data_IF_670788039962
#
_entry.id   IF_670788039962
#
_cell.length_a   1.000
_cell.length_b   1.000
_cell.length_c   1.000
_cell.angle_alpha   90.00
_cell.angle_beta   90.00
_cell.angle_gamma   90.00
#
_symmetry.space_group_name_H-M   'P 1'
#
loop_
_entity.id
_entity.type
_entity.pdbx_description
1 polymer ?
#
# COMPACT_ATOMS: atom_id res chain seq x y z
N UNK A 1 -38.80 18.34 -37.08
CA UNK A 1 -37.82 19.25 -36.59
C UNK A 1 -37.67 19.64 -35.06
N UNK A 2 -38.97 20.51 -34.67
CA UNK A 2 -38.87 20.77 -33.71
C UNK A 2 -39.16 19.70 -32.27
N UNK A 3 -39.77 18.63 -32.39
CA UNK A 3 -39.96 17.63 -31.53
C UNK A 3 -38.46 16.80 -31.78
N UNK A 4 -37.72 16.56 -32.69
CA UNK A 4 -36.55 15.92 -32.18
C UNK A 4 -35.57 16.88 -31.41
N UNK A 5 -35.34 18.31 -31.62
CA UNK A 5 -34.72 19.15 -31.00
C UNK A 5 -34.74 18.87 -29.43
N UNK A 6 -36.71 19.07 -29.22
CA UNK A 6 -36.92 18.63 -28.14
C UNK A 6 -36.71 17.35 -27.17
N UNK A 7 -36.55 16.38 -28.14
CA UNK A 7 -36.53 14.91 -27.40
C UNK A 7 -34.61 15.13 -26.86
N UNK A 8 -33.94 15.50 -27.75
CA UNK A 8 -32.35 15.46 -27.76
C UNK A 8 -32.38 16.49 -25.92
N UNK A 9 -33.07 17.42 -25.96
CA UNK A 9 -32.67 18.34 -24.60
C UNK A 9 -33.77 17.43 -23.54
N UNK A 10 -34.17 16.91 -23.57
CA UNK A 10 -34.38 15.58 -22.65
C UNK A 10 -33.68 14.55 -22.37
N UNK A 11 -33.26 14.24 -23.17
CA UNK A 11 -32.14 13.21 -22.95
C UNK A 11 -30.68 13.73 -22.83
N UNK A 12 -30.53 15.22 -23.06
CA UNK A 12 -29.05 15.70 -22.42
C UNK A 12 -29.13 15.94 -21.16
N UNK A 13 -30.52 16.47 -20.88
CA UNK A 13 -30.81 16.85 -19.19
C UNK A 13 -31.17 15.67 -18.54
N UNK A 14 -31.98 14.25 -18.89
CA UNK A 14 -31.46 13.03 -18.09
C UNK A 14 -30.21 13.06 -18.08
N UNK A 15 -29.14 13.16 -18.88
CA UNK A 15 -27.64 13.01 -18.78
C UNK A 15 -26.86 13.37 -17.70
N UNK A 16 -27.10 14.60 -17.38
CA UNK A 16 -27.37 15.90 -16.24
C UNK A 16 -27.57 15.43 -14.96
N UNK A 17 -28.43 14.17 -14.35
CA UNK A 17 -28.93 13.90 -13.18
C UNK A 17 -27.58 13.44 -12.33
N UNK A 18 -27.66 13.60 -10.92
CA UNK A 18 -26.43 13.29 -10.18
C UNK A 18 -26.14 11.90 -9.96
N UNK A 19 -26.99 11.28 -10.43
CA UNK A 19 -26.85 9.72 -10.62
C UNK A 19 -25.79 9.51 -11.47
N UNK A 20 -26.11 9.80 -12.91
CA UNK A 20 -25.41 9.68 -14.01
C UNK A 20 -23.84 9.87 -13.64
N UNK A 21 -23.90 11.04 -13.10
CA UNK A 21 -22.10 11.98 -13.05
C UNK A 21 -21.30 10.80 -12.03
N UNK A 22 -22.09 10.37 -11.48
CA UNK A 22 -21.54 9.67 -9.94
C UNK A 22 -21.14 8.67 -10.75
N UNK A 23 -22.43 7.27 -11.16
CA UNK A 23 -21.82 6.65 -12.32
C UNK A 23 -20.40 6.59 -13.39
N UNK A 24 -20.61 7.51 -13.78
CA UNK A 24 -19.37 8.36 -14.88
C UNK A 24 -18.14 8.65 -13.65
N UNK A 25 -18.23 8.96 -13.05
CA UNK A 25 -17.16 9.51 -11.94
C UNK A 25 -16.40 8.01 -11.50
N UNK A 26 -17.54 7.30 -11.11
CA UNK A 26 -17.06 5.50 -10.66
C UNK A 26 -16.14 4.72 -12.10
N UNK A 27 -16.61 4.94 -12.66
CA UNK A 27 -16.00 4.38 -14.32
C UNK A 27 -14.92 4.97 -14.87
N UNK A 28 -14.80 5.94 -14.86
CA UNK A 28 -13.62 6.61 -15.02
C UNK A 28 -12.20 6.53 -13.42
N UNK A 29 -12.61 6.15 -12.63
CA UNK A 29 -12.30 5.66 -11.62
C UNK A 29 -11.42 4.53 -11.20
N UNK A 30 -12.82 3.30 -12.03
CA UNK A 30 -12.98 2.00 -12.28
C UNK A 30 -11.52 1.53 -13.92
N UNK A 31 -11.60 2.70 -14.85
CA UNK A 31 -11.11 2.98 -15.59
C UNK A 31 -9.35 3.09 -15.53
N UNK A 32 -9.26 4.04 -14.70
CA UNK A 32 -7.78 4.24 -14.52
C UNK A 32 -7.14 3.33 -13.68
N UNK A 33 -7.94 2.52 -12.51
CA UNK A 33 -7.14 1.40 -11.78
C UNK A 33 -7.15 0.67 -12.81
N UNK A 34 -7.96 0.49 -13.93
CA UNK A 34 -7.32 -0.80 -14.50
C UNK A 34 -6.19 -0.74 -15.55
N UNK A 35 -6.40 0.54 -15.79
CA UNK A 35 -5.24 0.87 -16.67
C UNK A 35 -3.63 1.47 -15.52
N UNK A 36 -3.85 1.21 -14.50
CA UNK A 36 -2.32 1.75 -13.69
C UNK A 36 -2.13 -0.16 -13.36
N UNK A 37 -3.07 -0.71 -13.09
CA UNK A 37 -2.60 -2.06 -11.20
C UNK A 37 -2.98 -3.21 -12.75
N UNK A 38 -3.63 -3.00 -13.90
CA UNK A 38 -4.58 -4.24 -14.46
C UNK A 38 -5.74 -5.36 -14.35
N UNK A 39 -6.30 -4.15 -13.08
CA UNK A 39 -7.26 -4.51 -12.82
C UNK A 39 -7.18 -4.80 -11.15
N UNK A 40 -8.35 -4.94 -9.97
CA UNK A 40 -8.16 -4.84 -8.96
C UNK A 40 -7.99 -6.39 -8.31
N UNK A 41 -7.63 -6.70 -8.28
CA UNK A 41 -7.15 -8.18 -7.63
C UNK A 41 -7.33 -8.25 -6.56
N UNK A 42 -7.08 -9.74 -5.79
CA UNK A 42 -7.66 -10.22 -4.73
C UNK A 42 -5.97 -9.86 -3.92
N UNK A 43 -5.08 -9.62 -4.50
CA UNK A 43 -3.80 -9.44 -3.87
C UNK A 43 -3.82 -7.72 -3.59
N UNK A 44 -4.63 -7.16 -4.29
CA UNK A 44 -4.63 -5.64 -4.36
C UNK A 44 -5.56 -5.60 -3.06
N UNK A 45 -6.83 -6.42 -2.60
CA UNK A 45 -7.38 -6.11 -2.22
C UNK A 45 -6.65 -6.59 -0.76
N UNK A 46 -6.14 -7.75 -0.67
CA UNK A 46 -5.54 -7.85 0.51
C UNK A 46 -4.59 -6.74 1.52
N UNK A 47 -3.62 -6.35 0.17
CA UNK A 47 -2.81 -5.52 0.40
C UNK A 47 -3.56 -4.10 1.18
N UNK A 48 -4.62 -3.80 0.84
CA UNK A 48 -5.31 -2.57 1.08
C UNK A 48 -5.88 -3.06 2.02
N UNK A 49 -6.16 -3.98 2.90
CA UNK A 49 -7.05 -4.28 4.38
C UNK A 49 -6.13 -3.91 5.19
N UNK A 50 -4.91 -4.83 4.66
CA UNK A 50 -3.55 -5.18 5.86
C UNK A 50 -2.57 -3.24 6.12
N UNK A 51 -2.57 -3.09 4.71
CA UNK A 51 -2.36 -1.58 5.41
C UNK A 51 -3.32 -0.40 6.34
N UNK A 52 -4.70 -0.96 5.93
CA UNK A 52 -5.84 -0.33 6.68
C UNK A 52 -5.07 -0.52 8.30
N UNK A 53 -5.42 -2.12 8.23
CA UNK A 53 -5.33 -2.69 10.05
C UNK A 53 -3.85 -2.27 10.13
N UNK A 54 -2.72 -2.12 9.58
CA UNK A 54 -1.23 -1.42 10.28
C UNK A 54 -1.65 -0.13 10.40
N UNK A 55 -2.23 0.83 9.43
CA UNK A 55 -2.65 1.81 10.57
C UNK A 55 -3.34 2.54 11.10
N UNK A 56 -4.60 1.94 11.26
CA UNK A 56 -5.43 1.85 12.54
C UNK A 56 -4.62 1.14 13.79
N UNK A 57 -4.20 0.10 13.68
CA UNK A 57 -3.32 -0.50 15.09
C UNK A 57 -2.39 0.28 15.33
N UNK A 58 -1.44 0.75 14.48
CA UNK A 58 -0.33 2.13 15.33
C UNK A 58 -1.01 3.34 15.46
N UNK A 59 -2.05 3.79 15.21
CA UNK A 59 -3.15 4.73 16.00
C UNK A 59 -3.44 4.29 17.14
N UNK A 60 -3.77 3.30 17.26
CA UNK A 60 -4.40 2.60 18.39
C UNK A 60 -3.32 2.73 20.12
N UNK A 61 -1.96 2.49 19.27
CA UNK A 61 -0.69 2.22 19.85
C UNK A 61 -0.50 3.68 20.55
N UNK A 62 -0.05 4.47 19.67
CA UNK A 62 -0.10 6.10 20.01
C UNK A 62 -0.94 6.90 20.71
N UNK A 63 -2.39 6.48 20.29
CA UNK A 63 -3.18 7.13 21.01
C UNK A 63 -3.90 6.93 22.42
N UNK A 64 -3.82 5.61 22.56
CA UNK A 64 -4.11 4.83 23.66
C UNK A 64 -2.97 4.21 24.58
N UNK A 65 -2.42 3.28 24.10
CA UNK A 65 -1.02 3.04 24.66
C UNK A 65 0.33 4.01 24.91
N UNK A 66 0.22 4.89 24.37
CA UNK A 66 1.64 5.68 24.47
C UNK A 66 2.42 5.01 24.30
N UNK A 67 3.14 4.20 23.42
CA UNK A 67 4.22 3.29 23.62
C UNK A 67 4.21 3.32 21.85
N UNK A 68 3.96 4.35 21.16
CA UNK A 68 4.51 4.38 19.78
C UNK A 68 6.14 4.53 19.85
N UNK A 69 7.05 3.47 19.18
CA UNK A 69 7.91 3.90 18.83
C UNK A 69 8.69 4.67 17.95
N UNK A 70 7.85 5.36 16.98
CA UNK A 70 7.77 6.37 16.01
C UNK A 70 7.90 8.05 16.58
N UNK A 71 7.95 8.10 18.16
CA UNK A 71 8.01 9.29 18.53
C UNK A 71 7.86 9.17 19.85
N UNK A 72 9.01 10.35 20.24
CA UNK A 72 9.98 10.53 21.72
C UNK A 72 8.76 9.94 22.78
N UNK A 73 7.66 10.80 23.14
CA UNK A 73 6.68 10.50 23.70
C UNK A 73 5.75 9.52 23.85
N UNK A 74 6.26 8.92 22.69
CA UNK A 74 4.95 7.41 22.42
C UNK A 74 3.86 7.59 22.45
N UNK A 75 3.90 8.81 22.32
CA UNK A 75 1.65 9.54 21.88
C UNK A 75 1.73 9.78 20.53
N UNK A 76 0.76 10.57 20.23
CA UNK A 76 0.26 10.51 18.96
C UNK A 76 0.86 11.64 18.04
N UNK A 77 1.42 11.43 16.98
CA UNK A 77 1.73 12.93 16.09
C UNK A 77 1.06 12.91 14.44
N UNK A 78 0.58 13.58 14.86
CA UNK A 78 -0.16 13.74 13.35
C UNK A 78 0.54 14.17 12.32
N UNK A 79 1.82 14.51 11.90
CA UNK A 79 2.75 14.60 11.47
C UNK A 79 3.50 13.39 11.29
N UNK A 80 3.34 11.94 11.96
CA UNK A 80 3.98 10.81 11.65
C UNK A 80 2.80 9.97 11.20
N UNK A 81 1.75 10.47 11.46
CA UNK A 81 0.52 9.84 10.82
C UNK A 81 0.27 10.02 9.51
N UNK A 82 0.81 11.66 9.08
CA UNK A 82 0.44 11.80 7.54
C UNK A 82 1.85 11.53 7.02
N UNK A 83 3.01 10.83 7.39
CA UNK A 83 4.31 10.37 6.90
C UNK A 83 3.88 8.77 6.67
N UNK A 84 3.11 8.34 7.60
CA UNK A 84 2.61 7.24 7.17
C UNK A 84 1.46 6.93 6.18
N UNK A 85 0.97 7.34 6.16
CA UNK A 85 -0.20 7.64 4.65
C UNK A 85 0.34 7.45 3.21
N UNK A 86 1.50 8.66 3.27
CA UNK A 86 2.54 9.20 2.16
C UNK A 86 3.04 7.46 1.69
N UNK A 87 3.78 6.87 2.73
CA UNK A 87 4.69 5.78 2.55
C UNK A 87 3.40 4.79 1.99
N UNK A 88 2.15 4.38 2.33
CA UNK A 88 1.33 3.86 2.19
C UNK A 88 0.82 4.67 0.53
N UNK A 89 0.85 5.27 0.00
CA UNK A 89 0.62 5.76 -1.48
C UNK A 89 1.84 5.75 -1.79
N UNK A 90 3.20 5.97 -1.63
CA UNK A 90 4.33 5.31 -2.32
C UNK A 90 4.35 4.01 -3.09
N UNK A 91 3.48 3.04 -1.86
CA UNK A 91 3.89 1.67 -1.92
C UNK A 91 3.22 1.13 -3.11
N UNK A 92 1.85 1.92 -3.38
CA UNK A 92 0.84 2.05 -4.18
C UNK A 92 1.26 2.84 -5.64
N UNK A 93 1.90 3.58 -5.75
CA UNK A 93 2.91 3.87 -6.94
C UNK A 93 3.70 2.88 -7.52
N UNK A 94 4.52 2.08 -6.65
CA UNK A 94 5.36 1.26 -6.98
C UNK A 94 5.04 -0.26 -7.10
N UNK A 95 3.56 -0.66 -6.45
CA UNK A 95 2.96 -2.12 -7.95
C UNK A 95 2.42 -0.81 -9.19
N UNK A 96 1.86 0.02 -8.86
CA UNK A 96 1.88 0.27 -10.32
C UNK A 96 2.44 0.35 -11.41
N UNK A 97 3.45 0.72 -10.96
CA UNK A 97 5.18 1.24 -11.47
C UNK A 97 5.47 -0.65 -12.16
N UNK A 98 5.15 -1.74 -10.85
CA UNK A 98 5.82 -2.90 -10.99
C UNK A 98 4.40 -3.98 -12.03
N UNK A 99 3.59 -3.30 -11.91
CA UNK A 99 2.71 -3.84 -13.48
C UNK A 99 2.78 -2.79 -15.09
N UNK A 100 3.32 -1.62 -14.67
CA UNK A 100 4.00 -1.17 -16.38
C UNK A 100 5.05 -2.00 -16.14
N UNK A 101 5.81 -2.61 -15.67
CA UNK A 101 6.85 -3.38 -15.83
C UNK A 101 6.66 -4.64 -16.49
N UNK A 102 5.64 -5.25 -15.85
CA UNK A 102 5.29 -6.44 -16.45
C UNK A 102 4.47 -6.41 -17.90
N UNK A 103 4.01 -5.63 -18.35
CA UNK A 103 3.83 -5.27 -19.51
C UNK A 103 4.97 -5.12 -20.54
N UNK A 104 5.88 -4.26 -20.33
CA UNK A 104 6.97 -3.77 -21.31
C UNK A 104 7.67 -4.89 -21.40
N UNK A 105 8.46 -5.84 -19.99
CA UNK A 105 8.88 -6.98 -20.15
C UNK A 105 8.24 -8.04 -20.72
N UNK A 106 7.02 -8.66 -20.97
CA UNK A 106 6.23 -9.37 -21.30
C UNK A 106 5.76 -10.69 -19.93
N UNK A 107 5.87 -10.38 -19.00
CA UNK A 107 5.85 -11.01 -17.47
C UNK A 107 4.78 -11.13 -16.87
N UNK A 108 4.85 -11.70 -15.72
CA UNK A 108 2.99 -11.14 -15.17
C UNK A 108 3.29 -11.47 -13.83
N UNK A 109 4.20 -11.59 -13.55
CA UNK A 109 4.92 -11.72 -12.04
C UNK A 109 5.66 -10.48 -10.76
N UNK A 110 6.04 -9.52 -11.42
CA UNK A 110 6.75 -8.81 -10.51
C UNK A 110 5.69 -7.64 -9.66
N UNK A 111 4.47 -7.18 -10.33
CA UNK A 111 3.25 -7.28 -10.04
C UNK A 111 3.26 -7.24 -8.30
N UNK A 112 3.06 -9.00 -8.85
CA UNK A 112 2.24 -10.07 -7.64
C UNK A 112 3.24 -10.10 -6.88
N UNK A 113 4.63 -10.19 -6.79
CA UNK A 113 5.71 -9.84 -5.98
C UNK A 113 6.04 -8.95 -4.73
N UNK A 114 5.53 -7.85 -5.74
CA UNK A 114 5.55 -6.00 -4.94
C UNK A 114 4.56 -6.42 -3.85
N UNK A 115 3.51 -6.82 -4.36
CA UNK A 115 2.34 -6.95 -3.60
C UNK A 115 2.45 -7.68 -2.40
N UNK A 116 2.87 -8.97 -2.59
CA UNK A 116 3.51 -10.00 -1.52
C UNK A 116 4.39 -9.21 -1.01
N UNK A 117 5.70 -8.82 -0.72
CA UNK A 117 6.71 -8.25 -0.09
C UNK A 117 6.09 -6.73 0.73
N UNK A 118 4.89 -6.07 0.19
CA UNK A 118 4.50 -5.02 0.81
C UNK A 118 3.63 -5.43 1.91
N UNK A 119 2.85 -6.51 1.80
CA UNK A 119 1.83 -7.16 2.47
C UNK A 119 2.84 -8.24 3.44
N UNK A 120 3.49 -8.88 3.45
CA UNK A 120 4.61 -9.28 4.24
C UNK A 120 4.94 -7.84 5.19
N UNK A 121 5.40 -7.08 4.82
CA UNK A 121 5.94 -5.83 5.79
C UNK A 121 4.49 -5.23 6.67
N UNK A 122 3.62 -5.66 6.21
CA UNK A 122 2.43 -4.87 6.87
C UNK A 122 2.20 -5.93 7.98
N UNK A 123 2.31 -7.32 7.82
CA UNK A 123 1.88 -7.99 8.66
C UNK A 123 2.50 -7.91 9.86
N UNK A 124 4.34 -7.95 9.62
CA UNK A 124 5.16 -7.37 10.38
C UNK A 124 4.64 -6.32 11.40
N UNK A 125 4.78 -5.01 10.81
CA UNK A 125 4.19 -3.68 11.53
C UNK A 125 2.65 -4.14 12.22
N UNK A 126 2.21 -4.79 12.09
CA UNK A 126 0.78 -5.08 12.41
C UNK A 126 0.99 -6.23 13.81
N UNK A 127 2.07 -7.05 14.34
CA UNK A 127 2.54 -8.15 14.74
C UNK A 127 3.02 -6.87 15.96
N UNK A 128 4.16 -6.21 15.55
CA UNK A 128 4.75 -4.82 16.45
C UNK A 128 3.69 -4.43 17.56
N UNK A 129 2.58 -4.21 16.45
CA UNK A 129 1.83 -2.76 16.83
C UNK A 129 0.88 -3.46 17.77
N UNK A 130 0.70 -4.78 17.81
CA UNK A 130 0.04 -6.06 18.44
C UNK A 130 0.76 -6.01 20.14
N UNK A 131 1.96 -6.79 19.93
CA UNK A 131 2.86 -6.54 20.93
C UNK A 131 3.11 -5.31 21.94
N UNK A 132 2.96 -4.20 21.01
CA UNK A 132 3.12 -3.05 22.12
C UNK A 132 1.93 -2.85 23.08
N UNK A 133 0.32 -3.62 22.21
CA UNK A 133 -0.36 -3.48 23.09
C UNK A 133 -0.51 -4.67 24.34
N UNK A 134 0.39 -5.26 24.79
CA UNK A 134 0.68 -6.07 25.45
C UNK A 134 -0.35 -7.43 25.28
N UNK A 135 -0.52 -7.57 23.65
CA UNK A 135 -1.64 -9.11 23.62
C UNK A 135 -0.71 -10.17 23.46
N UNK A 136 -0.47 -11.28 23.41
CA UNK A 136 -0.01 -12.41 23.46
C UNK A 136 0.01 -12.30 22.11
N UNK A 137 0.77 -13.28 20.96
CA UNK A 137 0.71 -13.24 19.71
C UNK A 137 1.38 -14.87 19.68
N UNK A 138 0.57 -15.79 19.52
CA UNK A 138 0.67 -17.33 19.00
C UNK A 138 2.03 -17.43 18.60
N UNK A 139 2.54 -18.57 19.30
CA UNK A 139 4.07 -19.25 19.37
C UNK A 139 4.39 -19.26 17.71
N UNK A 140 3.73 -19.87 17.29
CA UNK A 140 3.42 -20.28 15.53
C UNK A 140 3.84 -18.74 14.38
N UNK A 141 3.06 -17.70 15.10
CA UNK A 141 3.22 -16.42 14.23
C UNK A 141 4.22 -15.72 14.87
N UNK A 142 4.66 -15.98 16.04
CA UNK A 142 5.71 -15.39 16.78
C UNK A 142 6.90 -16.03 15.89
N UNK A 143 7.33 -17.47 16.05
CA UNK A 143 8.44 -17.86 14.73
C UNK A 143 8.26 -17.50 13.28
N UNK A 144 7.23 -17.10 12.46
CA UNK A 144 7.03 -16.84 11.62
C UNK A 144 7.62 -15.28 11.06
N UNK A 145 7.10 -14.55 12.08
CA UNK A 145 7.59 -12.82 11.94
C UNK A 145 9.29 -12.99 12.12
N UNK A 146 10.05 -13.88 13.51
CA UNK A 146 10.78 -14.05 13.48
C UNK A 146 12.14 -14.83 12.03
N UNK A 147 11.61 -15.51 11.30
CA UNK A 147 12.35 -16.09 10.22
C UNK A 147 12.02 -15.10 9.24
N UNK A 148 11.33 -14.23 8.78
CA UNK A 148 10.71 -13.36 7.98
C UNK A 148 11.59 -12.13 8.14
N UNK A 149 12.18 -11.78 9.80
CA UNK A 149 13.07 -10.28 9.98
C UNK A 149 14.09 -11.26 10.06
N UNK A 150 14.83 -12.32 10.21
CA UNK A 150 16.11 -12.67 10.04
C UNK A 150 16.13 -12.87 8.63
N UNK A 151 15.38 -13.23 7.47
CA UNK A 151 15.55 -12.89 5.85
C UNK A 151 15.88 -11.67 5.41
N UNK A 152 14.89 -11.04 6.22
CA UNK A 152 14.87 -9.49 5.63
C UNK A 152 16.20 -8.68 6.13
N UNK A 153 16.31 -9.14 7.08
CA UNK A 153 18.24 -8.47 8.17
C UNK A 153 18.90 -9.09 7.35
N UNK A 154 19.06 -10.22 6.91
CA UNK A 154 20.14 -10.82 5.65
C UNK A 154 20.54 -9.89 4.53
N UNK A 155 19.32 -9.99 3.72
CA UNK A 155 19.76 -9.29 2.73
C UNK A 155 19.94 -7.66 2.80
N UNK A 156 19.97 -6.93 4.08
CA UNK A 156 20.42 -5.96 4.24
C UNK A 156 21.89 -5.59 4.63
N UNK A 157 22.24 -6.63 5.04
CA UNK A 157 23.40 -7.08 5.44
C UNK A 157 24.34 -7.39 4.15
N UNK A 158 24.03 -7.80 3.80
CA UNK A 158 24.60 -8.06 2.01
C UNK A 158 25.13 -7.06 0.96
N UNK A 159 23.73 -6.40 0.90
CA UNK A 159 24.08 -5.35 0.29
C UNK A 159 24.98 -4.26 0.75
N UNK A 160 24.61 -3.49 2.68
CA UNK A 160 26.21 -2.95 2.97
C UNK A 160 27.44 -3.31 2.96
N UNK A 161 27.68 -4.78 2.69
CA UNK A 161 29.04 -5.37 2.77
C UNK A 161 29.24 -5.10 0.94
N UNK A 162 28.19 -5.13 -0.13
CA UNK A 162 28.82 -5.14 -1.44
C UNK A 162 29.08 -3.78 -1.98
N UNK A 163 28.23 -2.69 -0.91
CA UNK A 163 28.12 -1.05 -1.28
C UNK A 163 29.69 -0.57 -0.51
N UNK A 164 30.33 -1.74 0.55
CA UNK A 164 32.06 -0.92 1.08
C UNK A 164 32.98 -1.77 0.26
N UNK A 165 32.25 -2.46 -0.79
CA UNK A 165 33.27 -3.32 -1.03
C UNK A 165 33.46 -2.41 -2.60
N UNK A 166 32.47 -1.94 -3.22
CA UNK A 166 32.81 -1.11 -4.16
C UNK A 166 33.47 0.39 -4.15
N UNK A 167 33.22 0.61 -2.79
CA UNK A 167 33.38 1.75 -2.59
C UNK A 167 35.19 1.68 -2.10
N UNK A 168 36.03 0.74 -1.94
CA UNK A 168 37.34 0.62 -1.57
C UNK A 168 37.94 0.34 -3.37
N UNK A 169 37.14 0.27 -4.56
CA UNK A 169 37.97 -0.15 -5.66
C UNK A 169 38.02 1.69 -6.34
N UNK A 170 37.98 2.18 -5.72
CA UNK A 170 38.32 3.49 -6.59
C UNK A 170 40.45 3.80 -6.14
N UNK A 171 41.10 3.23 -6.95
CA UNK A 171 42.61 4.41 -6.92
C UNK A 171 42.33 5.64 -7.55
N UNK A 172 42.75 6.35 -6.78
CA UNK A 172 43.79 7.92 -7.06
C UNK A 172 44.26 7.63 -8.48
#
# INVERSE_FOLDING_TARGET
MRTLIANLKLWVAALNTPKINLCAAAGALGSIITYLFGGWTEGMQTLMVLMVIDYVTGWIVAAVFKQSKKTESGGLSSNIGFKGLCKKFVEWMIVAAMFRLDILLGIKYLRDLCIIGFALNEIISITENVGLMGIPLPPAVQKAIAILNEKAGADKKEDEDNENINGRSQPD
#
